data_IF_372322511800
#
_entry.id   IF_372322511800
#
_cell.length_a   1.000
_cell.length_b   1.000
_cell.length_c   1.000
_cell.angle_alpha   90.00
_cell.angle_beta   90.00
_cell.angle_gamma   90.00
#
_symmetry.space_group_name_H-M   'P 1'
#
loop_
_entity.id
_entity.type
_entity.pdbx_description
1 polymer ?
#
# COMPACT_ATOMS: atom_id res chain seq x y z
N UNK A 1 6.31 -14.76 17.85
CA UNK A 1 5.36 -13.55 18.14
C UNK A 1 5.89 -12.82 16.44
N UNK A 2 4.71 -12.45 15.63
CA UNK A 2 5.02 -12.01 14.20
C UNK A 2 4.30 -10.42 14.32
N UNK A 3 5.32 -9.51 13.80
CA UNK A 3 4.75 -8.36 13.78
C UNK A 3 4.53 -7.89 12.28
N UNK A 4 3.31 -7.52 11.93
CA UNK A 4 2.84 -6.86 10.42
C UNK A 4 3.42 -5.31 10.94
N UNK A 5 3.88 -4.78 9.25
CA UNK A 5 3.48 -3.41 9.38
C UNK A 5 2.99 -3.14 7.98
N UNK A 6 1.74 -2.01 7.91
CA UNK A 6 2.16 -2.23 6.42
C UNK A 6 1.94 -0.68 6.48
N UNK A 7 2.66 0.00 5.26
CA UNK A 7 3.00 1.30 4.40
C UNK A 7 1.87 1.29 3.14
N UNK A 8 1.74 2.52 3.08
CA UNK A 8 0.66 3.04 2.04
C UNK A 8 1.83 4.18 1.79
N UNK A 9 2.61 4.39 0.41
CA UNK A 9 3.54 4.93 -0.34
C UNK A 9 2.46 5.98 -1.18
N UNK A 10 2.70 7.15 -1.21
CA UNK A 10 2.15 8.30 -2.12
C UNK A 10 3.35 8.52 -3.05
N UNK A 11 3.47 7.89 -4.63
CA UNK A 11 4.39 7.78 -5.34
C UNK A 11 4.07 9.65 -5.87
N UNK A 12 4.88 10.39 -5.60
CA UNK A 12 5.13 11.88 -6.22
C UNK A 12 6.33 11.04 -7.12
N UNK A 13 6.33 10.93 -8.69
CA UNK A 13 7.55 10.58 -8.77
C UNK A 13 8.31 11.82 -9.50
N UNK A 14 9.37 11.71 -8.86
CA UNK A 14 10.71 12.52 -9.31
C UNK A 14 10.94 12.84 -10.87
N UNK A 15 11.72 13.62 -11.05
CA UNK A 15 11.84 14.50 -12.25
C UNK A 15 12.51 13.55 -13.48
N UNK A 16 11.85 13.49 -14.73
CA UNK A 16 12.24 12.40 -15.38
C UNK A 16 13.52 11.98 -15.85
N UNK A 17 14.51 12.70 -15.48
CA UNK A 17 16.03 12.69 -15.34
C UNK A 17 16.47 11.26 -14.18
N UNK A 18 15.96 11.13 -13.24
CA UNK A 18 16.37 10.37 -12.14
C UNK A 18 15.21 8.80 -12.74
N UNK A 19 13.90 9.26 -13.35
CA UNK A 19 13.68 7.75 -14.15
C UNK A 19 14.93 6.94 -14.98
N UNK A 20 14.99 7.84 -15.87
CA UNK A 20 15.79 7.67 -17.10
C UNK A 20 17.05 6.64 -16.48
N UNK A 21 17.97 7.29 -15.60
CA UNK A 21 19.01 7.05 -15.05
C UNK A 21 18.85 5.66 -14.13
N UNK A 22 17.62 5.54 -13.66
CA UNK A 22 17.14 4.02 -13.05
C UNK A 22 16.98 3.17 -13.98
N UNK A 23 16.33 3.44 -14.66
CA UNK A 23 16.19 2.63 -16.24
C UNK A 23 16.85 1.77 -17.02
N UNK A 24 17.97 2.14 -16.59
CA UNK A 24 19.40 1.81 -17.35
C UNK A 24 20.17 1.66 -16.40
N UNK A 25 20.36 2.17 -14.84
CA UNK A 25 21.58 1.03 -14.20
C UNK A 25 20.84 0.23 -13.33
N UNK A 26 19.53 -0.08 -13.41
CA UNK A 26 19.01 -1.25 -12.06
C UNK A 26 18.34 -1.99 -13.32
N UNK A 27 17.55 -1.82 -14.53
CA UNK A 27 17.22 -3.08 -15.27
C UNK A 27 17.77 -3.17 -16.60
N UNK A 28 18.97 -2.12 -16.71
CA UNK A 28 19.89 -2.70 -18.09
C UNK A 28 18.95 -2.01 -19.55
N UNK A 29 17.80 -1.06 -19.24
CA UNK A 29 17.52 -0.69 -20.40
C UNK A 29 18.35 0.73 -21.07
N UNK A 30 18.48 0.37 -22.46
CA UNK A 30 19.05 1.17 -23.23
C UNK A 30 18.49 1.65 -24.52
N UNK A 31 19.65 2.09 -25.30
CA UNK A 31 18.87 2.40 -26.54
C UNK A 31 17.78 3.34 -26.84
N UNK A 32 17.06 2.28 -27.68
CA UNK A 32 15.37 2.54 -28.55
C UNK A 32 14.93 2.46 -26.95
N UNK A 33 14.99 1.39 -26.48
CA UNK A 33 14.14 1.27 -25.67
C UNK A 33 14.01 2.65 -24.08
N UNK A 34 14.92 2.88 -23.69
CA UNK A 34 15.51 3.78 -22.77
C UNK A 34 14.66 5.01 -23.44
N UNK A 35 15.05 5.74 -25.11
CA UNK A 35 14.45 6.87 -25.95
C UNK A 35 13.24 6.78 -25.84
N UNK A 36 12.08 5.72 -25.84
CA UNK A 36 10.90 5.46 -25.93
C UNK A 36 10.33 5.93 -23.86
N UNK A 37 11.03 5.35 -23.18
CA UNK A 37 10.50 5.43 -21.96
C UNK A 37 10.67 7.30 -21.78
N UNK A 38 11.66 7.78 -21.81
CA UNK A 38 12.13 9.47 -21.98
C UNK A 38 10.96 9.85 -22.86
N UNK A 39 10.43 9.98 -23.90
CA UNK A 39 9.21 9.94 -24.99
C UNK A 39 7.99 9.74 -23.98
N UNK A 40 7.96 8.85 -23.39
CA UNK A 40 6.22 8.74 -22.29
C UNK A 40 6.59 9.66 -21.10
N UNK A 41 7.56 9.76 -20.60
CA UNK A 41 7.81 10.93 -19.52
C UNK A 41 7.80 11.56 -19.55
N UNK A 42 8.34 12.36 -20.85
CA UNK A 42 8.17 14.17 -21.16
C UNK A 42 7.36 14.45 -21.54
N UNK A 43 7.44 15.89 -21.37
CA UNK A 43 6.80 16.56 -22.09
C UNK A 43 4.96 16.46 -22.07
N UNK A 44 4.60 16.41 -20.93
CA UNK A 44 3.15 15.76 -20.59
C UNK A 44 2.19 17.03 -20.50
N UNK A 45 1.11 16.85 -20.59
CA UNK A 45 0.09 18.05 -19.92
C UNK A 45 -0.94 17.01 -19.50
N UNK A 46 -2.03 17.62 -19.09
CA UNK A 46 -3.08 17.57 -18.73
C UNK A 46 -4.39 18.51 -18.84
N UNK A 47 -5.54 18.01 -18.96
CA UNK A 47 -6.86 18.58 -19.31
C UNK A 47 -7.93 18.38 -18.64
N UNK A 48 -8.60 18.39 -18.32
CA UNK A 48 -10.29 17.81 -17.64
C UNK A 48 -11.23 18.49 -18.62
N UNK A 49 -12.07 16.69 -18.70
CA UNK A 49 -12.99 17.48 -19.85
C UNK A 49 -14.51 17.24 -19.13
N UNK A 50 -15.42 18.46 -19.37
CA UNK A 50 -16.61 18.08 -18.28
C UNK A 50 -17.62 18.52 -19.53
N UNK A 51 -18.72 18.12 -19.79
CA UNK A 51 -19.81 17.90 -20.91
C UNK A 51 -18.91 19.20 -22.10
N UNK A 52 -18.01 18.29 -22.48
CA UNK A 52 -17.09 18.63 -23.90
C UNK A 52 -16.78 20.25 -23.56
N UNK A 53 -16.72 20.63 -22.60
CA UNK A 53 -15.78 21.75 -22.11
C UNK A 53 -14.40 21.09 -21.31
N UNK A 54 -13.42 21.57 -22.08
CA UNK A 54 -12.29 21.41 -21.33
C UNK A 54 -11.45 22.52 -20.94
N UNK A 55 -10.49 22.54 -19.84
CA UNK A 55 -9.85 23.30 -18.97
C UNK A 55 -8.35 23.34 -19.95
N UNK A 56 -7.96 24.16 -19.29
CA UNK A 56 -6.56 25.19 -19.98
C UNK A 56 -5.36 23.04 -19.60
N UNK A 57 -4.43 23.13 -20.86
CA UNK A 57 -3.58 22.18 -20.40
C UNK A 57 -2.69 22.72 -19.42
N UNK A 58 -2.05 21.99 -18.10
CA UNK A 58 -1.48 22.20 -17.50
C UNK A 58 -0.24 20.62 -17.56
N UNK A 59 1.24 21.87 -17.38
CA UNK A 59 2.16 20.73 -17.43
C UNK A 59 2.29 19.84 -16.35
N UNK A 60 2.51 18.11 -16.42
CA UNK A 60 3.14 17.26 -15.78
C UNK A 60 4.52 17.39 -15.04
N UNK A 61 4.63 17.50 -14.47
CA UNK A 61 6.03 17.60 -13.64
C UNK A 61 6.35 16.61 -12.98
N UNK A 62 5.43 15.98 -12.28
CA UNK A 62 5.57 14.75 -11.24
C UNK A 62 4.33 13.54 -11.59
N UNK A 63 4.39 12.44 -11.15
CA UNK A 63 3.83 11.53 -11.49
C UNK A 63 3.85 10.43 -12.36
N UNK A 64 3.48 9.23 -12.26
CA UNK A 64 2.65 8.31 -13.36
C UNK A 64 1.87 8.50 -12.92
N UNK A 65 0.98 8.00 -14.01
CA UNK A 65 -0.52 7.24 -14.23
C UNK A 65 -0.51 6.56 -13.35
N UNK A 66 -1.56 6.37 -12.05
CA UNK A 66 -1.92 5.34 -10.91
C UNK A 66 -2.08 3.80 -12.15
N UNK A 67 -1.85 2.86 -11.62
CA UNK A 67 -1.60 1.58 -12.25
C UNK A 67 -0.50 1.60 -13.10
N UNK A 68 0.29 2.18 -13.34
CA UNK A 68 1.72 1.82 -14.60
C UNK A 68 2.42 0.99 -13.81
N UNK A 69 2.62 0.56 -15.13
CA UNK A 69 4.18 -0.86 -14.48
C UNK A 69 5.54 0.14 -13.61
N UNK A 70 5.43 1.95 -14.21
CA UNK A 70 6.74 2.34 -13.95
C UNK A 70 7.04 2.85 -12.22
N UNK A 71 5.76 2.75 -11.74
CA UNK A 71 5.72 3.12 -10.45
C UNK A 71 6.11 2.02 -9.35
N UNK A 72 6.02 0.74 -9.52
CA UNK A 72 6.65 -0.52 -9.08
C UNK A 72 8.19 -0.90 -9.26
N UNK A 73 8.65 -0.71 -10.85
CA UNK A 73 9.78 -0.45 -11.52
C UNK A 73 11.03 0.59 -10.90
N UNK A 74 10.35 1.20 -10.21
CA UNK A 74 11.16 2.79 -9.63
C UNK A 74 11.22 2.39 -7.91
N UNK A 75 10.11 1.61 -7.41
CA UNK A 75 10.42 1.04 -6.32
C UNK A 75 10.93 0.03 -5.75
N UNK A 76 11.61 -0.75 -6.86
CA UNK A 76 12.48 -2.07 -6.68
C UNK A 76 13.31 -1.98 -5.67
N UNK A 77 14.34 -1.02 -5.96
CA UNK A 77 15.68 -1.14 -5.12
C UNK A 77 15.36 -0.64 -3.49
N UNK A 78 14.19 -0.45 -3.03
CA UNK A 78 13.56 -0.45 -1.89
C UNK A 78 13.41 -2.56 -1.12
N UNK A 79 13.33 -3.08 -2.29
CA UNK A 79 13.39 -4.54 -1.65
C UNK A 79 15.02 -4.90 -1.13
N UNK A 80 16.38 -4.49 -2.10
CA UNK A 80 17.65 -4.23 -1.44
C UNK A 80 17.62 -3.47 0.20
N UNK A 81 17.35 -2.24 0.43
CA UNK A 81 17.71 -1.60 1.62
C UNK A 81 16.46 -2.55 2.52
N UNK A 82 15.26 -2.95 2.42
CA UNK A 82 14.83 -4.12 3.65
C UNK A 82 15.50 -5.60 3.95
N UNK A 83 16.25 -5.75 2.52
CA UNK A 83 16.92 -6.86 2.80
C UNK A 83 18.09 -6.87 4.10
N UNK A 84 18.54 -5.79 4.03
CA UNK A 84 20.16 -5.18 4.91
C UNK A 84 19.62 -6.08 6.72
N UNK A 85 18.15 -5.23 6.50
CA UNK A 85 17.39 -5.68 7.73
C UNK A 85 17.00 -6.73 8.41
N UNK A 86 17.52 -8.11 7.81
CA UNK A 86 16.59 -9.62 7.96
C UNK A 86 14.74 -9.26 8.26
N UNK A 87 14.35 -8.50 7.32
CA UNK A 87 12.59 -8.33 7.60
C UNK A 87 12.33 -8.81 6.22
N UNK A 88 10.70 -9.58 6.80
CA UNK A 88 10.46 -10.42 5.52
C UNK A 88 9.75 -9.31 4.11
N UNK A 89 9.32 -8.98 3.66
CA UNK A 89 8.67 -7.62 2.52
C UNK A 89 8.21 -8.18 1.79
N UNK A 90 6.93 -8.01 1.33
CA UNK A 90 6.11 -7.57 -0.14
C UNK A 90 5.96 -6.79 -0.41
N UNK A 91 6.32 -6.36 -1.71
CA UNK A 91 5.80 -5.28 -2.74
C UNK A 91 5.22 -5.17 -3.13
N UNK A 92 3.59 -4.15 -3.58
CA UNK A 92 2.32 -4.44 -4.12
C UNK A 92 1.86 -3.23 -4.64
N UNK A 93 2.14 -2.52 -6.06
CA UNK A 93 1.99 -1.53 -6.28
C UNK A 93 2.96 -0.01 -5.80
N UNK A 94 1.50 0.23 -4.83
CA UNK A 94 2.28 1.52 -4.09
C UNK A 94 2.48 0.56 -2.55
N UNK A 95 2.03 -0.28 -2.39
CA UNK A 95 1.57 -0.80 -0.85
C UNK A 95 3.23 -1.57 -0.67
N UNK A 96 4.07 -1.24 0.56
CA UNK A 96 4.64 -2.17 0.83
C UNK A 96 4.47 -2.83 2.25
N UNK A 97 4.70 -4.36 2.76
CA UNK A 97 4.45 -5.19 3.53
C UNK A 97 5.63 -5.11 4.37
N UNK A 98 6.03 -5.06 5.82
CA UNK A 98 7.03 -5.69 6.36
C UNK A 98 6.33 -6.55 7.22
N UNK A 99 7.19 -7.64 7.29
CA UNK A 99 6.98 -8.53 8.30
C UNK A 99 8.57 -9.22 9.21
N UNK A 100 8.04 -9.39 10.28
CA UNK A 100 9.08 -9.85 10.92
C UNK A 100 8.63 -11.22 12.40
N UNK A 101 9.50 -11.86 12.44
CA UNK A 101 8.54 -12.87 13.23
C UNK A 101 10.13 -13.51 14.82
N UNK A 102 10.13 -13.15 16.01
CA UNK A 102 11.13 -13.54 16.31
C UNK A 102 10.48 -13.82 18.28
N UNK A 103 10.79 -14.28 18.77
CA UNK A 103 10.10 -15.31 20.13
C UNK A 103 10.09 -13.87 21.04
N UNK A 104 9.18 -13.95 21.84
CA UNK A 104 8.68 -12.67 22.98
C UNK A 104 9.63 -12.33 23.63
N UNK A 105 10.67 -13.16 23.93
CA UNK A 105 11.97 -12.51 24.91
C UNK A 105 12.92 -11.76 24.44
N UNK A 106 12.78 -11.59 22.70
CA UNK A 106 13.42 -10.15 21.64
C UNK A 106 12.64 -9.49 21.22
N UNK A 107 11.57 -9.42 21.46
CA UNK A 107 10.53 -8.29 21.35
C UNK A 107 11.44 -6.76 21.30
N UNK A 108 12.10 -6.37 22.12
CA UNK A 108 12.88 -5.63 21.88
C UNK A 108 13.89 -4.81 20.98
N UNK A 109 14.81 -6.34 20.34
CA UNK A 109 15.78 -6.06 19.56
C UNK A 109 14.54 -6.13 18.40
N UNK A 110 13.55 -6.69 17.99
CA UNK A 110 12.72 -6.92 17.00
C UNK A 110 12.38 -5.11 16.40
N UNK A 111 11.37 -4.57 17.63
CA UNK A 111 11.18 -3.24 17.54
C UNK A 111 12.02 -2.24 17.10
N UNK A 112 13.92 -2.95 17.28
CA UNK A 112 14.77 -1.66 17.14
C UNK A 112 15.05 -2.32 15.69
N UNK A 113 15.57 -3.37 15.14
CA UNK A 113 15.17 -3.74 13.53
C UNK A 113 14.09 -3.31 12.97
N UNK A 114 13.33 -3.21 13.35
CA UNK A 114 11.84 -2.80 12.42
C UNK A 114 12.08 -1.22 12.40
N UNK A 115 12.65 -0.49 13.23
CA UNK A 115 12.39 1.17 13.23
C UNK A 115 13.91 1.50 12.90
N UNK A 116 15.28 0.72 12.77
CA UNK A 116 15.56 1.18 11.40
C UNK A 116 15.96 0.77 10.25
N UNK A 117 15.07 -0.50 10.04
CA UNK A 117 14.37 -0.72 8.91
C UNK A 117 13.38 0.59 8.21
N UNK A 118 12.74 1.13 9.13
CA UNK A 118 11.67 1.70 8.82
C UNK A 118 12.08 3.37 8.72
N UNK A 119 13.47 3.98 9.44
CA UNK A 119 14.39 4.64 9.12
C UNK A 119 15.00 5.10 7.53
N UNK A 120 15.46 3.75 7.02
CA UNK A 120 16.41 3.48 6.17
C UNK A 120 15.30 3.86 4.92
N UNK A 121 14.21 2.80 5.17
CA UNK A 121 13.14 3.20 4.34
C UNK A 121 12.68 4.68 3.69
N UNK A 122 12.15 5.24 5.27
CA UNK A 122 12.11 6.81 4.80
C UNK A 122 13.12 7.13 4.42
N UNK A 123 14.45 7.40 4.98
CA UNK A 123 15.57 8.29 4.13
C UNK A 123 15.48 7.95 2.86
N UNK A 124 15.85 6.76 2.32
CA UNK A 124 15.58 6.58 0.81
C UNK A 124 14.45 7.06 -0.14
N UNK A 125 12.73 7.15 0.59
CA UNK A 125 12.08 7.77 0.15
C UNK A 125 12.17 9.32 0.09
N UNK A 126 12.57 9.39 1.07
CA UNK A 126 12.81 11.30 0.67
C UNK A 126 14.19 11.62 -0.12
N UNK A 127 15.12 10.80 -0.22
CA UNK A 127 16.20 10.81 -0.94
C UNK A 127 15.91 11.10 -2.85
N UNK A 128 14.81 9.92 -2.57
CA UNK A 128 13.73 9.35 -4.33
C UNK A 128 12.72 10.21 -4.67
N UNK A 129 12.73 11.53 -3.74
CA UNK A 129 11.16 12.49 -4.01
C UNK A 129 9.57 11.65 -3.57
N UNK A 130 9.78 10.68 -2.80
CA UNK A 130 8.87 9.68 -2.37
C UNK A 130 8.29 10.32 -1.29
N UNK A 131 6.69 10.01 -1.33
CA UNK A 131 6.48 10.83 0.23
C UNK A 131 5.56 9.23 0.89
N UNK A 132 5.95 9.12 1.95
CA UNK A 132 5.52 8.04 2.65
C UNK A 132 4.15 8.71 3.12
N UNK A 133 2.73 8.07 3.55
CA UNK A 133 1.66 8.33 4.11
C UNK A 133 1.76 7.55 5.73
N UNK A 134 1.95 8.84 6.72
CA UNK A 134 2.28 8.58 7.93
C UNK A 134 0.69 8.35 8.45
N UNK A 135 -0.20 8.49 7.72
CA UNK A 135 -1.25 8.51 8.30
C UNK A 135 -2.71 7.27 7.91
N UNK A 136 -1.93 6.70 6.76
CA UNK A 136 -2.23 5.36 6.06
C UNK A 136 -0.85 3.83 7.03
N UNK A 137 -0.19 4.28 7.35
CA UNK A 137 1.00 3.35 7.77
C UNK A 137 0.26 2.82 9.35
N UNK A 138 -0.14 1.23 9.06
CA UNK A 138 -0.69 0.78 10.26
C UNK A 138 0.38 -0.59 10.86
N UNK A 139 0.09 -0.43 12.12
CA UNK A 139 1.17 -1.80 12.59
C UNK A 139 0.14 -3.31 13.28
N UNK A 140 0.71 -4.02 12.99
CA UNK A 140 -0.07 -5.11 13.45
C UNK A 140 0.51 -5.97 14.21
N UNK A 141 0.21 -6.62 15.23
CA UNK A 141 1.16 -7.52 16.13
C UNK A 141 0.23 -9.26 16.52
N UNK A 142 1.05 -10.15 15.90
CA UNK A 142 0.14 -11.05 16.40
C UNK A 142 0.87 -12.16 17.41
N UNK A 143 0.19 -12.49 18.22
CA UNK A 143 1.06 -13.15 19.04
C UNK A 143 0.24 -14.54 19.02
N UNK A 144 1.53 -15.45 19.00
CA UNK A 144 1.28 -16.76 18.46
C UNK A 144 1.25 -17.85 19.41
N UNK A 145 0.25 -17.63 20.60
CA UNK A 145 0.11 -18.48 21.64
C UNK A 145 -1.10 -18.05 22.40
N UNK A 146 -1.81 -18.85 21.98
CA UNK A 146 -3.53 -18.76 23.23
C UNK A 146 -3.30 -19.66 24.36
N UNK A 147 -1.83 -19.82 24.73
CA UNK A 147 -1.37 -20.17 26.20
C UNK A 147 -0.34 -18.82 26.73
N UNK A 148 -0.52 -17.88 26.25
CA UNK A 148 0.15 -17.17 26.99
C UNK A 148 -0.53 -16.46 28.63
N UNK A 149 -0.07 -17.97 29.26
CA UNK A 149 -0.55 -16.74 30.43
C UNK A 149 0.12 -15.47 30.59
N UNK A 150 -0.42 -14.31 31.37
CA UNK A 150 0.09 -12.84 30.87
C UNK A 150 1.94 -12.59 31.25
N UNK A 151 2.57 -12.59 30.25
CA UNK A 151 3.88 -12.90 30.88
C UNK A 151 4.06 -11.56 31.55
N UNK A 152 4.50 -11.40 32.08
CA UNK A 152 5.52 -10.29 32.30
C UNK A 152 6.43 -9.47 31.69
N UNK A 153 6.63 -9.88 30.73
CA UNK A 153 7.38 -9.01 29.51
C UNK A 153 6.12 -7.88 28.73
N UNK A 154 6.76 -6.27 29.29
CA UNK A 154 5.98 -5.33 28.64
C UNK A 154 5.86 -5.63 27.10
N UNK A 155 4.76 -5.37 26.50
CA UNK A 155 4.77 -5.39 24.75
C UNK A 155 4.99 -4.21 24.34
N UNK A 156 5.61 -3.62 23.47
CA UNK A 156 5.82 -2.12 23.05
C UNK A 156 4.34 -1.67 22.19
N UNK A 157 3.69 -0.53 22.84
CA UNK A 157 2.33 0.00 22.29
C UNK A 157 2.79 0.46 21.06
N UNK A 158 4.10 0.62 20.05
CA UNK A 158 4.45 1.31 19.23
C UNK A 158 5.30 0.90 18.43
N UNK A 159 5.10 0.94 17.32
CA UNK A 159 6.79 1.35 16.38
C UNK A 159 7.09 2.99 16.12
N UNK A 160 8.30 2.75 15.94
CA UNK A 160 8.89 4.28 15.77
C UNK A 160 8.67 4.31 13.98
N UNK A 161 8.16 5.13 13.68
CA UNK A 161 9.03 5.87 11.88
C UNK A 161 9.06 7.14 11.72
N UNK A 162 10.64 7.36 11.93
CA UNK A 162 11.27 8.81 11.95
C UNK A 162 10.78 9.11 13.47
N UNK A 163 10.14 10.08 13.06
CA UNK A 163 9.40 11.17 14.00
C UNK A 163 7.79 10.84 14.73
N UNK A 164 7.16 9.63 13.87
CA UNK A 164 6.12 9.29 13.86
C UNK A 164 5.88 8.09 14.91
N UNK A 165 5.13 7.71 16.02
CA UNK A 165 4.86 6.54 16.73
C UNK A 165 3.77 5.64 16.04
N UNK A 166 3.60 4.76 15.58
CA UNK A 166 2.74 4.15 15.09
C UNK A 166 2.23 3.41 16.12
N UNK A 167 0.93 3.05 16.60
CA UNK A 167 0.27 2.28 17.76
C UNK A 167 -0.07 1.23 16.76
N UNK A 168 0.08 -0.12 18.05
CA UNK A 168 -0.40 -1.11 17.39
C UNK A 168 -1.66 -1.18 17.22
N UNK A 169 -2.09 -1.92 15.96
CA UNK A 169 -3.95 -1.92 16.12
C UNK A 169 -4.32 -3.32 16.26
N UNK A 170 -5.59 -3.52 16.20
CA UNK A 170 -6.29 -4.58 16.73
C UNK A 170 -6.86 -5.46 15.44
N UNK A 171 -6.64 -4.40 14.62
CA UNK A 171 -7.08 -5.09 13.05
C UNK A 171 -6.39 -4.08 11.84
N UNK A 172 -5.91 -4.29 10.97
CA UNK A 172 -5.32 -3.52 10.18
C UNK A 172 -6.02 -3.90 8.53
N UNK A 173 -6.09 -3.28 7.65
CA UNK A 173 -6.34 -3.05 6.17
C UNK A 173 -5.24 -3.53 5.31
N UNK A 174 -5.16 -4.65 4.81
CA UNK A 174 -4.48 -5.06 3.43
C UNK A 174 -4.94 -5.71 2.52
N UNK A 175 -4.77 -4.96 1.25
CA UNK A 175 -5.18 -5.46 -0.17
C UNK A 175 -6.82 -6.01 -0.42
N UNK A 176 -7.69 -5.01 0.26
CA UNK A 176 -9.04 -4.80 0.53
C UNK A 176 -9.47 -6.45 1.71
N UNK A 177 -8.01 -6.82 2.30
CA UNK A 177 -8.92 -7.61 3.37
C UNK A 177 -8.29 -6.84 5.29
N UNK A 178 -9.39 -7.28 5.87
CA UNK A 178 -9.15 -6.54 7.25
C UNK A 178 -8.66 -7.72 7.59
N UNK A 179 -7.54 -7.68 8.43
CA UNK A 179 -6.65 -8.69 9.14
C UNK A 179 -7.07 -8.71 11.44
N UNK A 180 -7.55 -9.13 12.02
CA UNK A 180 -7.19 -8.72 12.59
C UNK A 180 -5.97 -9.78 13.43
N UNK A 181 -5.65 -9.05 15.18
CA UNK A 181 -4.78 -9.79 15.85
C UNK A 181 -4.50 -11.27 16.15
N UNK A 182 -5.98 -11.20 15.75
CA UNK A 182 -6.03 -12.78 16.23
C UNK A 182 -6.19 -14.02 15.01
N UNK A 183 -5.87 -13.64 13.85
CA UNK A 183 -6.08 -14.15 12.48
C UNK A 183 -7.77 -15.01 12.54
N UNK A 184 -9.07 -13.86 13.11
CA UNK A 184 -10.24 -14.82 13.12
C UNK A 184 -10.88 -14.48 11.95
N UNK A 185 -10.69 -13.20 10.99
CA UNK A 185 -11.06 -12.91 9.93
C UNK A 185 -12.64 -12.62 10.13
N UNK A 186 -13.22 -12.22 11.46
CA UNK A 186 -14.48 -12.02 12.00
C UNK A 186 -15.21 -10.41 11.64
N UNK A 187 -14.02 -9.80 11.43
CA UNK A 187 -14.16 -8.28 11.23
C UNK A 187 -14.07 -8.25 10.05
N UNK A 188 -13.32 -8.85 8.76
CA UNK A 188 -13.16 -8.94 7.24
C UNK A 188 -14.92 -9.39 6.73
N UNK A 189 -14.87 -10.39 7.79
CA UNK A 189 -16.17 -10.87 7.43
C UNK A 189 -17.31 -9.88 7.62
N UNK A 190 -17.42 -9.71 8.68
CA UNK A 190 -18.74 -8.75 9.06
C UNK A 190 -18.84 -6.92 7.94
N UNK A 191 -17.37 -7.17 7.47
CA UNK A 191 -17.38 -5.85 6.20
C UNK A 191 -17.90 -6.01 5.59
N UNK A 192 -17.50 -7.46 4.81
CA UNK A 192 -18.20 -7.58 3.54
C UNK A 192 -19.75 -8.09 3.78
N UNK A 193 -20.20 -8.48 4.63
CA UNK A 193 -21.68 -9.03 4.80
C UNK A 193 -22.45 -6.89 4.52
N UNK A 194 -21.80 -6.42 5.69
CA UNK A 194 -22.76 -4.66 5.91
C UNK A 194 -22.18 -4.05 4.14
N UNK A 195 -21.31 -3.82 3.58
CA UNK A 195 -21.54 -3.90 1.98
C UNK A 195 -22.32 -4.47 1.31
N UNK A 196 -22.26 -5.63 1.26
CA UNK A 196 -23.06 -6.63 0.20
C UNK A 196 -24.97 -5.98 0.66
N UNK A 197 -24.86 -6.24 1.94
CA UNK A 197 -26.37 -5.64 2.28
C UNK A 197 -26.71 -4.25 1.89
N UNK A 198 -26.04 -3.09 2.51
CA UNK A 198 -26.42 -1.98 1.65
C UNK A 198 -26.26 -1.60 0.45
N UNK A 199 -25.32 -2.48 -0.37
CA UNK A 199 -25.58 -2.74 -1.90
C UNK A 199 -26.69 -3.34 -2.49
N UNK A 200 -27.39 -4.41 -1.90
CA UNK A 200 -28.58 -5.24 -2.20
C UNK A 200 -29.69 -4.13 -1.93
N UNK A 201 -29.54 -3.43 -0.91
CA UNK A 201 -30.68 -2.27 -0.45
C UNK A 201 -30.34 -0.99 -1.76
N UNK A 202 -29.54 -0.80 -1.90
CA UNK A 202 -29.58 0.27 -2.94
C UNK A 202 -30.38 -0.54 -4.51
N UNK A 203 -30.02 -1.55 -4.90
CA UNK A 203 -30.31 -2.21 -6.15
C UNK A 203 -31.96 -2.58 -5.80
N UNK A 204 -32.60 -2.77 -4.62
CA UNK A 204 -34.06 -3.03 -4.15
C UNK A 204 -34.81 -1.99 -4.56
N UNK A 205 -33.82 -0.54 -3.80
CA UNK A 205 -34.94 0.63 -4.00
C UNK A 205 -35.45 1.03 -5.41
N UNK A 206 -33.98 0.94 -6.65
CA UNK A 206 -34.20 1.45 -7.56
C UNK A 206 -35.17 0.16 -8.64
N UNK A 207 -34.89 -1.17 -8.14
CA UNK A 207 -35.45 -2.29 -8.72
C UNK A 207 -36.67 -1.96 -9.20
N UNK A 208 -37.65 -1.89 -9.11
CA UNK A 208 -39.05 -0.87 -10.34
C UNK A 208 -38.70 0.08 -11.30
N UNK A 209 -37.49 0.67 -11.39
CA UNK A 209 -37.07 1.03 -12.73
C UNK A 209 -36.06 0.29 -13.53
N UNK A 210 -36.02 -1.20 -12.94
CA UNK A 210 -34.93 -1.72 -14.05
C UNK A 210 -35.71 -2.85 -14.71
N UNK A 211 -35.17 -3.03 -15.73
CA UNK A 211 -35.68 -4.78 -16.33
C UNK A 211 -35.37 -5.91 -15.63
N UNK A 212 -35.33 -6.78 -15.75
CA UNK A 212 -34.53 -8.05 -15.03
C UNK A 212 -33.43 -8.75 -15.43
N UNK A 213 -32.83 -8.36 -16.95
CA UNK A 213 -31.79 -8.67 -16.94
C UNK A 213 -31.04 -7.60 -16.61
N UNK A 214 -31.07 -6.01 -16.71
CA UNK A 214 -30.39 -5.04 -15.79
C UNK A 214 -30.01 -5.44 -14.51
N UNK A 215 -31.22 -5.97 -13.74
CA UNK A 215 -31.23 -6.25 -12.25
C UNK A 215 -30.50 -7.45 -12.30
N UNK A 216 -30.07 -8.31 -12.86
CA UNK A 216 -29.04 -9.87 -12.91
C UNK A 216 -28.11 -9.22 -13.04
N UNK A 217 -27.71 -8.36 -14.12
CA UNK A 217 -26.13 -8.07 -14.40
C UNK A 217 -25.72 -6.98 -13.01
N UNK A 218 -26.47 -6.01 -12.70
CA UNK A 218 -26.00 -5.67 -11.68
C UNK A 218 -26.14 -6.34 -10.07
N UNK A 219 -26.19 -7.25 -10.05
CA UNK A 219 -26.23 -8.46 -8.94
C UNK A 219 -24.69 -8.94 -8.88
N UNK A 220 -24.99 -9.60 -10.69
CA UNK A 220 -23.42 -10.38 -11.01
C UNK A 220 -22.47 -9.78 -10.93
N UNK A 221 -22.70 -8.40 -11.63
CA UNK A 221 -21.81 -7.61 -11.62
C UNK A 221 -20.72 -7.25 -9.96
N UNK A 222 -21.92 -7.80 -9.14
CA UNK A 222 -20.89 -6.97 -7.96
C UNK A 222 -20.10 -7.90 -7.28
N UNK A 223 -19.14 -7.02 -7.14
CA UNK A 223 -17.93 -7.85 -6.47
C UNK A 223 -17.73 -6.98 -5.06
N UNK A 224 -18.34 -7.64 -3.61
CA UNK A 224 -17.89 -7.54 -2.22
C UNK A 224 -16.66 -7.56 -2.12
N UNK A 225 -15.74 -7.76 -2.89
CA UNK A 225 -13.84 -7.83 -2.52
C UNK A 225 -13.59 -6.51 -3.35
N UNK A 226 -13.92 -5.78 -3.74
CA UNK A 226 -13.35 -4.72 -4.29
C UNK A 226 -14.06 -3.29 -4.02
N UNK A 227 -15.07 -3.30 -3.22
CA UNK A 227 -16.12 -2.43 -2.59
C UNK A 227 -15.42 -1.33 -1.53
#
# INVERSE_FOLDING_TARGET
>A
MTTFLFFFCWIFLPLLSQLTTKFSSVFGIQSTALQWFHSYVSDRYQSTSVNNSSSSPSQLIYGVPQGSVLGPMYTTPLSDIIANHSVNHQLFADDTQLQKSDPLSEMTSLTKELNACTDDIKTWMTENQLKLNDDKTEALLFPFSSSLKPSTIPLPDSITLGSHNIPFSDSAGNLGFILDSKLSMKKHVIKICQTTYFELKRISSIRRFLTEDATKTLVTSYNPLTA
#
